data_IF_646319882386
#
_entry.id   IF_646319882386
#
_cell.length_a   1.000
_cell.length_b   1.000
_cell.length_c   1.000
_cell.angle_alpha   90.00
_cell.angle_beta   90.00
_cell.angle_gamma   90.00
#
_symmetry.space_group_name_H-M   'P 1'
#
loop_
_entity.id
_entity.type
_entity.pdbx_description
1 polymer ?
#
# COMPACT_ATOMS: atom_id res chain seq x y z
N UNK A 1 3.13 -14.57 14.69
CA UNK A 1 2.80 -13.48 15.55
C UNK A 1 2.73 -12.27 14.76
N UNK A 2 3.82 -11.81 14.49
CA UNK A 2 3.76 -10.81 13.05
C UNK A 2 2.94 -10.98 11.98
N UNK A 3 3.22 -12.21 11.26
CA UNK A 3 2.59 -12.76 10.07
C UNK A 3 1.32 -12.02 10.38
N UNK A 4 0.33 -12.68 11.19
CA UNK A 4 -1.11 -12.57 10.83
C UNK A 4 -1.55 -11.04 11.10
N UNK A 5 -0.58 -10.14 11.73
CA UNK A 5 -1.06 -8.52 11.76
C UNK A 5 -0.76 -8.09 9.78
N UNK A 6 -0.31 -8.83 9.00
CA UNK A 6 -0.76 -8.43 8.18
C UNK A 6 -1.80 -8.43 7.48
N UNK A 7 -2.65 -8.81 7.16
CA UNK A 7 -4.07 -9.00 6.88
C UNK A 7 -5.07 -8.39 7.36
N UNK A 8 -4.71 -7.59 9.09
CA UNK A 8 -5.70 -6.71 9.54
C UNK A 8 -5.27 -5.39 8.85
N UNK A 9 -3.85 -5.23 9.39
CA UNK A 9 -2.95 -3.54 9.22
C UNK A 9 -3.45 -3.42 7.35
N UNK A 10 -3.37 -4.28 6.81
CA UNK A 10 -4.12 -4.17 5.32
C UNK A 10 -5.44 -3.94 5.02
N UNK A 11 -6.41 -4.78 5.92
CA UNK A 11 -7.57 -4.00 5.83
C UNK A 11 -8.18 -2.92 5.93
N UNK A 12 -7.12 -2.30 7.37
CA UNK A 12 -7.67 -0.63 7.98
C UNK A 12 -6.62 0.05 6.88
N UNK A 13 -5.34 -0.14 6.30
CA UNK A 13 -4.79 0.66 5.16
C UNK A 13 -6.11 0.81 4.22
N UNK A 14 -6.18 -0.36 3.53
CA UNK A 14 -7.28 -0.16 2.63
C UNK A 14 -8.85 0.41 2.90
N UNK A 15 -9.38 0.34 3.96
CA UNK A 15 -10.72 1.22 4.35
C UNK A 15 -10.24 2.75 4.67
N UNK A 16 -8.48 3.13 5.01
CA UNK A 16 -8.35 4.54 5.03
C UNK A 16 -8.47 5.34 3.43
N UNK A 17 -8.63 4.54 2.47
CA UNK A 17 -8.26 4.80 1.47
C UNK A 17 -9.97 5.91 1.06
N UNK A 18 -11.11 5.01 1.26
CA UNK A 18 -12.33 5.40 1.25
C UNK A 18 -12.56 6.46 2.75
N UNK A 19 -12.11 6.09 3.91
CA UNK A 19 -12.28 7.61 4.67
C UNK A 19 -10.96 8.86 4.36
N UNK A 20 -10.18 8.65 3.85
CA UNK A 20 -9.26 9.71 3.75
C UNK A 20 -8.74 9.98 2.57
N UNK A 21 -9.54 9.79 1.59
CA UNK A 21 -9.32 9.61 0.30
C UNK A 21 -8.57 11.10 -0.47
N UNK A 22 -8.12 12.07 0.61
CA UNK A 22 -7.59 13.41 -0.38
C UNK A 22 -6.34 13.40 0.60
N UNK A 23 -5.70 12.03 1.60
CA UNK A 23 -4.25 12.18 1.77
C UNK A 23 -3.86 11.01 0.93
N UNK A 24 -4.49 10.67 0.16
CA UNK A 24 -3.76 9.73 -0.74
C UNK A 24 -3.62 10.25 -2.28
N UNK A 25 -4.65 11.18 -2.23
CA UNK A 25 -4.84 11.95 -3.38
C UNK A 25 -3.66 12.79 -3.59
N UNK A 26 -3.12 13.15 -2.84
CA UNK A 26 -2.31 14.24 -2.31
C UNK A 26 -1.04 13.72 -2.58
N UNK A 27 -0.32 12.96 -2.41
CA UNK A 27 0.72 12.18 -2.87
C UNK A 27 1.07 11.36 -4.47
N UNK A 28 -0.47 10.95 -4.92
CA UNK A 28 -0.18 11.07 -6.87
C UNK A 28 0.21 12.24 -7.52
N UNK A 29 1.34 11.26 -8.16
CA UNK A 29 1.68 12.01 -9.29
C UNK A 29 0.98 13.10 -9.84
N UNK A 30 1.02 14.50 -10.28
CA UNK A 30 0.20 15.31 -10.94
C UNK A 30 -0.35 14.17 -12.53
N UNK A 31 0.75 14.02 -13.18
CA UNK A 31 0.64 13.64 -14.42
C UNK A 31 -0.49 12.42 -14.86
N UNK A 32 -0.98 11.46 -13.63
CA UNK A 32 -1.78 10.57 -13.06
C UNK A 32 -3.20 11.26 -13.41
N UNK A 33 -3.97 10.58 -14.36
CA UNK A 33 -5.67 11.06 -14.08
C UNK A 33 -6.41 9.49 -13.35
N UNK A 34 -7.62 10.82 -13.15
CA UNK A 34 -8.62 10.16 -12.28
C UNK A 34 -8.04 9.93 -10.88
N UNK A 35 -7.24 10.73 -10.21
CA UNK A 35 -6.46 10.18 -8.59
C UNK A 35 -7.85 9.75 -8.12
N UNK A 36 -9.17 10.41 -7.67
CA UNK A 36 -10.22 9.83 -6.68
C UNK A 36 -10.23 8.01 -7.17
N UNK A 37 -10.70 8.01 -8.25
CA UNK A 37 -10.89 6.26 -8.61
C UNK A 37 -9.90 5.40 -8.56
N UNK A 38 -8.41 5.91 -8.76
CA UNK A 38 -6.85 5.14 -8.53
C UNK A 38 -6.79 4.83 -7.00
N UNK A 39 -7.31 5.93 -6.12
CA UNK A 39 -7.03 5.31 -4.44
C UNK A 39 -8.19 4.56 -4.11
N UNK A 40 -9.54 4.68 -4.14
CA UNK A 40 -10.56 3.38 -4.28
C UNK A 40 -9.74 2.78 -4.53
N UNK A 41 -9.45 2.08 -5.78
CA UNK A 41 -8.87 1.27 -6.41
C UNK A 41 -7.97 0.42 -5.99
N UNK A 42 -6.90 1.22 -5.38
CA UNK A 42 -5.67 0.52 -4.74
C UNK A 42 -6.21 0.26 -3.14
N UNK A 43 -7.84 1.28 -2.44
CA UNK A 43 -7.96 1.10 -1.32
C UNK A 43 -8.91 -0.81 -1.61
N UNK A 44 -9.57 -0.64 -2.56
CA UNK A 44 -10.14 -1.65 -2.61
C UNK A 44 -9.54 -2.99 -2.79
N UNK A 45 -7.99 -3.40 -3.42
CA UNK A 45 -6.94 -4.08 -3.32
C UNK A 45 -6.82 -4.39 -2.30
N UNK A 46 -6.34 -3.68 -1.80
CA UNK A 46 -5.59 -3.55 0.08
C UNK A 46 -5.73 -4.50 0.73
N UNK A 47 -7.78 -4.22 0.78
CA UNK A 47 -8.91 -4.09 1.71
C UNK A 47 -8.80 -5.80 1.46
N UNK A 48 -9.06 -6.10 0.05
CA UNK A 48 -9.61 -7.76 -0.32
C UNK A 48 -8.04 -8.00 0.10
N UNK A 49 -6.86 -7.61 -0.41
CA UNK A 49 -5.59 -8.78 -0.52
C UNK A 49 -5.45 -9.06 1.26
N UNK A 50 -5.79 -7.93 2.49
CA UNK A 50 -5.41 -8.41 3.77
C UNK A 50 -6.66 -9.19 3.87
N UNK A 51 -7.95 -9.07 3.96
CA UNK A 51 -8.71 -10.15 4.39
C UNK A 51 -8.25 -11.62 3.45
N UNK A 52 -8.04 -11.56 2.22
CA UNK A 52 -7.94 -12.69 1.60
C UNK A 52 -6.59 -13.42 2.41
N UNK A 53 -5.66 -12.65 3.19
CA UNK A 53 -4.88 -13.26 3.75
C UNK A 53 -4.71 -13.65 5.12
N UNK A 54 -5.97 -13.15 5.59
CA UNK A 54 -6.62 -14.19 6.59
C UNK A 54 -7.36 -15.46 6.42
N UNK A 55 -7.46 -15.95 5.59
CA UNK A 55 -8.17 -16.87 5.30
C UNK A 55 -7.07 -17.80 4.56
N UNK A 56 -6.83 -19.47 4.87
CA UNK A 56 -5.80 -19.81 4.14
C UNK A 56 -6.25 -19.98 2.61
N UNK A 57 -7.67 -20.83 2.34
CA UNK A 57 -7.66 -21.02 0.98
C UNK A 57 -7.19 -19.80 0.24
N UNK A 58 -7.43 -18.32 0.26
CA UNK A 58 -7.01 -17.50 -0.64
C UNK A 58 -5.77 -16.46 -0.29
N UNK A 59 -4.94 -17.04 0.93
CA UNK A 59 -3.68 -16.72 1.69
C UNK A 59 -2.85 -16.63 0.09
N UNK A 60 -2.28 -17.32 -0.84
CA UNK A 60 -1.73 -16.78 -1.77
C UNK A 60 -2.30 -16.07 -2.70
N UNK A 61 -3.05 -16.26 -3.53
CA UNK A 61 -3.68 -15.06 -4.52
C UNK A 61 -3.57 -13.94 -3.58
N UNK A 62 -4.36 -13.56 -2.15
CA UNK A 62 -4.30 -12.40 -1.71
C UNK A 62 -3.16 -11.98 -1.70
N UNK A 63 -1.95 -12.62 -1.67
CA UNK A 63 -0.94 -12.00 -0.85
C UNK A 63 -0.20 -11.55 -2.56
N UNK A 64 -0.03 -12.59 -3.13
CA UNK A 64 0.32 -11.80 -4.97
C UNK A 64 -0.61 -10.20 -5.57
N UNK A 65 -1.45 -10.44 -4.88
CA UNK A 65 -2.41 -9.13 -5.20
C UNK A 65 -1.67 -7.98 -4.83
N UNK A 66 -1.96 -8.24 -3.18
CA UNK A 66 -0.91 -6.79 -2.24
C UNK A 66 0.59 -6.92 -2.99
N UNK A 67 0.94 -7.92 -3.43
CA UNK A 67 2.20 -7.94 -3.80
C UNK A 67 2.36 -6.78 -5.51
N UNK A 68 1.11 -6.88 -6.03
CA UNK A 68 1.46 -6.12 -7.26
C UNK A 68 0.75 -4.97 -6.99
N UNK A 69 -0.18 -4.72 -5.99
CA UNK A 69 -0.26 -3.49 -5.40
C UNK A 69 0.47 -2.30 -5.56
N UNK A 70 1.48 -2.71 -4.61
CA UNK A 70 2.89 -2.30 -3.83
C UNK A 70 3.61 -2.05 -4.94
N UNK A 71 3.62 -3.05 -6.18
CA UNK A 71 4.71 -2.39 -7.15
C UNK A 71 4.14 -1.50 -7.86
N UNK A 72 2.52 -1.57 -8.26
CA UNK A 72 2.13 -0.65 -8.93
C UNK A 72 1.96 1.17 -8.66
N UNK A 73 1.79 0.90 -6.68
CA UNK A 73 2.39 2.34 -6.13
C UNK A 73 4.02 2.69 -5.87
N UNK A 74 4.56 2.00 -6.25
CA UNK A 74 5.83 2.34 -6.52
C UNK A 74 6.23 3.74 -7.29
N UNK A 75 5.72 3.52 -8.57
CA UNK A 75 6.25 4.88 -9.06
C UNK A 75 5.34 6.32 -8.55
N UNK A 76 4.69 6.18 -7.48
CA UNK A 76 4.03 7.36 -6.82
C UNK A 76 4.84 7.57 -5.93
N UNK A 77 5.85 6.75 -5.33
CA UNK A 77 6.63 6.53 -4.23
C UNK A 77 8.04 7.28 -4.48
N UNK A 78 8.32 7.11 -5.72
CA UNK A 78 9.62 7.24 -6.29
C UNK A 78 9.60 8.68 -6.72
N UNK A 79 8.36 9.24 -7.37
CA UNK A 79 8.22 10.65 -7.92
C UNK A 79 7.69 11.57 -6.77
N UNK A 80 7.35 11.06 -5.77
CA UNK A 80 7.67 11.97 -4.13
C UNK A 80 8.80 11.91 -3.75
N UNK A 81 9.72 10.99 -3.77
CA UNK A 81 10.96 11.28 -3.38
C UNK A 81 12.27 12.06 -4.05
N UNK A 82 12.06 12.11 -5.95
CA UNK A 82 12.49 12.76 -6.75
C UNK A 82 12.11 14.60 -6.97
N UNK A 83 10.89 14.60 -6.55
CA UNK A 83 10.10 15.91 -6.41
C UNK A 83 9.59 15.91 -5.13
N UNK A 84 10.22 15.90 -3.64
CA UNK A 84 9.97 16.33 -2.66
C UNK A 84 9.17 17.70 -2.40
N UNK A 85 9.70 18.64 -3.20
CA UNK A 85 9.33 20.26 -3.15
C UNK A 85 8.04 20.27 -3.31
N UNK A 86 7.36 19.43 -4.27
CA UNK A 86 5.98 19.38 -4.94
C UNK A 86 5.01 19.05 -4.01
N UNK A 87 5.39 18.25 -2.56
CA UNK A 87 4.67 17.64 -1.81
C UNK A 87 5.15 18.23 -0.32
N UNK A 88 4.10 18.19 0.31
CA UNK A 88 3.67 18.78 1.40
C UNK A 88 3.25 17.79 2.39
N UNK A 89 4.11 16.87 3.25
CA UNK A 89 4.09 15.70 4.18
C UNK A 89 4.69 16.20 5.53
N UNK A 90 4.56 15.76 6.57
CA UNK A 90 5.00 15.87 7.55
C UNK A 90 6.45 14.71 7.31
N UNK A 91 7.61 15.78 8.58
CA UNK A 91 8.92 15.11 7.73
C UNK A 91 9.59 15.32 6.66
N UNK A 92 8.81 15.70 6.00
CA UNK A 92 9.32 16.27 4.77
C UNK A 92 10.11 15.29 3.66
N UNK A 93 11.36 15.82 2.85
CA UNK A 93 12.33 14.95 2.38
C UNK A 93 12.59 13.74 3.36
N UNK A 94 12.89 13.69 3.90
CA UNK A 94 13.09 12.42 4.71
C UNK A 94 12.08 11.35 5.12
N UNK A 95 11.10 11.48 4.90
CA UNK A 95 9.83 10.50 5.02
C UNK A 95 9.63 10.74 3.67
N UNK A 96 9.77 11.31 2.80
CA UNK A 96 9.11 10.65 1.56
C UNK A 96 10.19 9.98 0.70
N UNK A 97 11.38 9.68 1.70
CA UNK A 97 12.91 8.83 0.98
C UNK A 97 12.26 7.62 1.75
N UNK A 98 11.90 7.75 3.21
CA UNK A 98 11.71 6.43 3.89
C UNK A 98 10.63 5.66 3.43
N UNK A 99 10.09 6.24 2.68
CA UNK A 99 8.16 5.38 2.19
C UNK A 99 9.26 4.27 1.15
N UNK A 100 10.45 4.29 0.51
CA UNK A 100 10.78 3.25 -0.13
C UNK A 100 11.69 2.42 0.16
N UNK A 101 12.43 2.50 1.00
CA UNK A 101 12.27 1.03 1.95
C UNK A 101 11.58 0.25 2.76
N UNK A 102 10.40 1.40 3.34
CA UNK A 102 9.31 0.79 3.94
C UNK A 102 8.43 -0.12 2.78
N UNK A 103 8.65 0.20 1.88
CA UNK A 103 7.89 -0.62 0.93
C UNK A 103 8.45 -2.05 0.44
N UNK A 104 9.69 -2.02 0.74
CA UNK A 104 10.28 -3.08 0.25
C UNK A 104 9.87 -4.01 1.95
N UNK A 105 10.17 -3.68 3.16
CA UNK A 105 9.55 -4.24 4.35
C UNK A 105 8.37 -4.57 4.01
N UNK A 106 7.38 -4.17 3.76
CA UNK A 106 5.79 -4.33 3.39
C UNK A 106 6.11 -5.55 2.20
N UNK A 107 6.57 -5.88 1.14
CA UNK A 107 6.79 -6.67 0.43
C UNK A 107 7.20 -7.88 1.01
N UNK A 108 8.22 -7.37 1.90
CA UNK A 108 8.52 -8.81 2.56
C UNK A 108 7.96 -9.59 3.29
N UNK A 109 7.06 -8.69 4.17
CA UNK A 109 5.58 -9.15 4.88
C UNK A 109 4.67 -9.90 4.56
N UNK A 110 4.25 -9.12 3.39
CA UNK A 110 3.09 -9.88 2.64
C UNK A 110 3.99 -11.47 2.38
N UNK A 111 4.87 -11.24 1.72
CA UNK A 111 5.74 -12.73 1.05
C UNK A 111 5.37 -13.89 2.47
N UNK A 112 6.34 -12.93 3.14
CA UNK A 112 5.90 -14.15 5.26
C UNK A 112 4.70 -14.17 5.18
N UNK A 113 3.57 -13.49 4.90
CA UNK A 113 2.19 -13.95 5.35
C UNK A 113 1.83 -14.64 4.55
N UNK A 114 2.07 -14.75 2.67
CA UNK A 114 1.76 -15.62 2.48
C UNK A 114 2.00 -16.96 2.30
N UNK A 115 3.44 -17.24 3.14
CA UNK A 115 3.74 -18.61 3.43
C UNK A 115 3.15 -19.45 4.77
N UNK A 116 2.64 -18.44 5.41
CA UNK A 116 2.33 -19.09 6.92
C UNK A 116 1.08 -19.90 6.18
N UNK A 117 1.17 -21.15 7.59
CA UNK A 117 -0.02 -22.48 7.44
C UNK A 117 -1.30 -22.01 7.57
N UNK A 118 -0.91 -21.61 8.93
CA UNK A 118 -2.22 -21.14 9.82
C UNK A 118 -2.49 -19.81 10.84
#
# INVERSE_FOLDING_TARGET
>A
MLRRLCGPVFVVAGALHFAKPRMYEAIMPPWLPRHRELVYLSGVAEAAGGAGLMVPATRRPAGWLLLATLVAVFPANLHMALHPEDFRVPGGRAALLARLPFQAVFAAWVRAAMRATR
#
